data_IF_124774902293
#
_entry.id   IF_124774902293
#
_cell.length_a   1.000
_cell.length_b   1.000
_cell.length_c   1.000
_cell.angle_alpha   90.00
_cell.angle_beta   90.00
_cell.angle_gamma   90.00
#
_symmetry.space_group_name_H-M   'P 1'
#
loop_
_entity.id
_entity.type
_entity.pdbx_description
1 polymer ?
#
# COMPACT_ATOMS: atom_id res chain seq x y z
N UNK A 1 54.92 -25.36 19.35
CA UNK A 1 54.10 -26.51 19.47
C UNK A 1 52.80 -26.40 19.15
N UNK A 2 51.68 -27.31 18.97
CA UNK A 2 50.37 -27.16 19.72
C UNK A 2 50.26 -27.79 20.93
N UNK A 3 49.48 -27.22 22.28
CA UNK A 3 48.53 -28.72 23.08
C UNK A 3 47.73 -29.73 22.62
N UNK A 4 47.73 -30.51 23.63
CA UNK A 4 46.78 -31.68 23.39
C UNK A 4 45.55 -31.10 22.28
N UNK A 5 45.34 -29.78 22.55
CA UNK A 5 43.86 -29.66 21.83
C UNK A 5 44.17 -29.17 20.97
N UNK A 6 45.33 -28.76 19.91
CA UNK A 6 45.56 -28.13 18.43
C UNK A 6 45.70 -27.12 18.39
N UNK A 7 46.01 -26.48 19.79
CA UNK A 7 46.13 -24.45 19.88
C UNK A 7 47.68 -24.51 19.78
N UNK A 8 48.28 -23.61 19.10
CA UNK A 8 49.78 -22.98 19.17
C UNK A 8 49.97 -22.73 20.81
N UNK A 9 51.00 -23.62 21.11
CA UNK A 9 51.67 -23.45 22.54
C UNK A 9 52.47 -21.69 22.61
N UNK A 10 52.71 -21.20 21.49
CA UNK A 10 53.24 -19.64 21.21
C UNK A 10 52.17 -18.81 21.15
N UNK A 11 51.17 -18.88 21.44
CA UNK A 11 49.94 -17.91 21.60
C UNK A 11 50.15 -16.80 22.91
N UNK A 12 51.00 -15.70 21.34
CA UNK A 12 51.84 -14.29 22.34
C UNK A 12 50.95 -13.59 22.63
N UNK A 13 49.51 -13.85 22.24
CA UNK A 13 48.67 -12.96 22.70
C UNK A 13 47.79 -13.96 23.76
N UNK A 14 47.38 -13.07 25.24
CA UNK A 14 46.99 -13.37 26.73
C UNK A 14 45.80 -13.19 26.34
N UNK A 15 45.18 -14.30 27.17
CA UNK A 15 43.69 -14.61 27.00
C UNK A 15 42.79 -13.47 27.18
N UNK A 16 43.48 -12.35 27.63
CA UNK A 16 43.00 -11.07 27.87
C UNK A 16 42.93 -10.40 26.28
N UNK A 17 43.91 -10.58 25.82
CA UNK A 17 43.67 -10.43 24.76
C UNK A 17 42.59 -11.04 23.78
N UNK A 18 42.65 -12.33 23.46
CA UNK A 18 41.46 -12.88 22.67
C UNK A 18 40.45 -12.12 23.26
N UNK A 19 39.98 -12.82 24.35
CA UNK A 19 38.51 -11.84 25.20
C UNK A 19 38.35 -10.73 24.67
N UNK A 20 39.49 -10.00 24.97
CA UNK A 20 39.05 -8.45 24.34
C UNK A 20 38.73 -8.39 22.98
N UNK A 21 40.00 -8.89 21.87
CA UNK A 21 39.51 -9.01 20.08
C UNK A 21 38.04 -10.07 20.50
N UNK A 22 37.29 -10.87 21.24
CA UNK A 22 36.16 -11.54 21.26
C UNK A 22 35.13 -10.65 20.95
N UNK A 23 35.24 -9.90 22.25
CA UNK A 23 34.28 -9.37 22.90
C UNK A 23 33.77 -7.81 21.67
N UNK A 24 35.13 -7.45 21.01
CA UNK A 24 35.27 -6.74 20.37
C UNK A 24 34.72 -6.72 18.83
N UNK A 25 34.66 -8.09 18.66
CA UNK A 25 34.36 -8.36 17.28
C UNK A 25 32.60 -9.21 17.54
N UNK A 26 32.23 -9.12 18.75
CA UNK A 26 30.91 -9.09 18.93
C UNK A 26 30.14 -7.36 19.28
N UNK A 27 31.17 -6.68 20.14
CA UNK A 27 30.71 -5.47 19.60
C UNK A 27 31.02 -4.87 18.37
N UNK A 28 31.06 -5.50 17.29
CA UNK A 28 31.50 -4.42 15.84
C UNK A 28 29.62 -4.45 16.07
N UNK A 29 28.71 -3.64 16.33
CA UNK A 29 27.48 -3.51 16.41
C UNK A 29 26.92 -4.08 15.38
N UNK A 30 25.20 -4.59 15.38
CA UNK A 30 24.84 -4.68 14.71
C UNK A 30 23.99 -3.01 14.29
N UNK A 31 24.29 -2.09 15.00
CA UNK A 31 23.95 -0.84 14.94
C UNK A 31 24.17 -0.16 13.16
N UNK A 32 23.39 0.15 12.64
CA UNK A 32 23.76 1.20 11.26
C UNK A 32 24.18 2.42 11.76
N UNK A 33 24.88 3.10 12.65
CA UNK A 33 25.20 4.07 13.53
C UNK A 33 26.20 5.24 12.65
N UNK A 34 26.81 4.12 11.56
CA UNK A 34 28.09 5.09 10.79
C UNK A 34 28.37 4.02 9.77
N UNK A 35 28.49 5.10 8.38
CA UNK A 35 28.89 4.33 6.88
C UNK A 35 30.04 3.62 7.15
N UNK A 36 31.54 3.90 8.22
CA UNK A 36 32.53 2.71 8.43
C UNK A 36 32.11 1.30 8.86
N UNK A 37 31.06 0.91 9.62
CA UNK A 37 30.72 -0.23 9.99
C UNK A 37 29.68 -1.13 8.93
N UNK A 38 29.65 -0.31 7.55
CA UNK A 38 28.66 -1.55 6.76
C UNK A 38 29.01 -0.01 5.42
N UNK A 39 29.12 -1.14 4.65
CA UNK A 39 29.08 -0.02 2.82
C UNK A 39 27.89 -0.62 2.21
N UNK A 40 26.60 -0.42 2.21
CA UNK A 40 25.71 -0.40 1.67
C UNK A 40 25.51 -0.82 0.02
N UNK A 41 25.10 -1.62 -0.57
CA UNK A 41 24.89 -0.81 -2.18
C UNK A 41 23.58 -0.33 -2.12
N UNK A 42 22.75 -0.28 -1.30
CA UNK A 42 21.36 0.25 -1.56
C UNK A 42 21.18 1.61 -1.91
N UNK A 43 20.58 1.75 -3.14
CA UNK A 43 20.44 3.27 -3.71
C UNK A 43 19.26 3.85 -3.28
N UNK A 44 19.58 4.94 -2.81
CA UNK A 44 18.86 6.14 -2.28
C UNK A 44 17.56 6.39 -2.96
N UNK A 45 16.14 6.36 -2.10
CA UNK A 45 15.35 6.59 -2.96
C UNK A 45 14.83 5.24 -3.11
N UNK A 46 15.27 4.28 -3.46
CA UNK A 46 14.11 2.69 -3.87
C UNK A 46 14.33 2.34 -2.22
N UNK A 47 13.06 1.40 -2.59
CA UNK A 47 12.53 0.36 -1.84
C UNK A 47 13.57 -0.95 -1.75
N UNK A 48 14.11 -1.77 -0.67
CA UNK A 48 14.71 -2.51 -0.96
C UNK A 48 13.82 -3.95 -0.82
N UNK A 49 13.91 -4.76 -1.61
CA UNK A 49 13.30 -6.11 -1.21
C UNK A 49 14.32 -7.20 -0.55
N UNK A 50 14.01 -8.49 -0.72
CA UNK A 50 15.00 -9.63 -0.32
C UNK A 50 14.89 -10.55 -1.97
N UNK A 51 16.31 -10.72 -2.11
CA UNK A 51 16.62 -11.64 -3.03
C UNK A 51 16.55 -13.43 -2.93
N UNK A 52 16.70 -14.32 -3.87
CA UNK A 52 16.07 -15.58 -3.77
C UNK A 52 16.94 -15.98 -2.67
N UNK A 53 18.12 -15.47 -2.06
CA UNK A 53 18.82 -15.90 -0.51
C UNK A 53 18.17 -15.22 0.85
N UNK A 54 17.66 -14.48 0.37
CA UNK A 54 16.82 -13.58 1.81
C UNK A 54 17.69 -12.34 1.68
N UNK A 55 18.58 -11.98 0.80
CA UNK A 55 19.74 -10.68 0.99
C UNK A 55 19.10 -9.78 0.87
N UNK A 56 19.12 -8.30 1.18
CA UNK A 56 18.62 -7.08 1.09
C UNK A 56 19.40 -6.53 -0.34
N UNK A 57 18.42 -6.38 -1.60
CA UNK A 57 18.59 -5.94 -3.01
C UNK A 57 17.86 -4.43 -2.96
N UNK A 58 18.16 -3.99 -3.64
CA UNK A 58 16.97 -2.30 -4.08
C UNK A 58 15.81 -3.34 -5.24
N UNK A 59 14.71 -2.69 -4.83
CA UNK A 59 13.60 -3.13 -5.78
C UNK A 59 13.49 -2.48 -6.97
N UNK A 60 12.99 -3.13 -7.72
CA UNK A 60 12.38 -2.61 -9.02
C UNK A 60 12.03 -1.08 -9.03
N UNK A 61 11.33 -0.97 -7.89
CA UNK A 61 9.84 -0.29 -7.86
C UNK A 61 10.76 1.11 -6.79
N UNK A 62 10.44 2.58 -7.11
CA UNK A 62 11.14 3.58 -6.73
C UNK A 62 10.04 4.50 -5.83
N UNK A 63 10.22 5.01 -4.67
CA UNK A 63 9.44 5.18 -3.98
C UNK A 63 7.99 6.47 -4.26
N UNK A 64 8.28 7.01 -5.80
CA UNK A 64 7.64 7.57 -6.38
C UNK A 64 6.67 7.03 -6.97
N UNK A 65 6.92 5.19 -7.45
CA UNK A 65 5.78 4.86 -8.34
C UNK A 65 4.86 3.81 -7.10
N UNK A 66 5.31 3.54 -5.93
CA UNK A 66 4.61 3.14 -4.69
C UNK A 66 4.03 4.89 -4.07
N UNK A 67 4.04 5.87 -4.12
CA UNK A 67 3.43 6.71 -3.77
C UNK A 67 2.43 7.13 -4.51
N UNK A 68 2.62 6.63 -6.29
CA UNK A 68 1.54 6.79 -7.10
C UNK A 68 0.29 5.77 -6.89
N UNK A 69 0.79 4.97 -6.74
CA UNK A 69 0.00 3.91 -6.51
C UNK A 69 -1.01 3.65 -5.33
N UNK A 70 -0.45 4.33 -4.24
CA UNK A 70 -1.36 4.47 -3.64
C UNK A 70 -2.42 5.68 -3.59
N UNK A 71 -1.71 6.81 -4.31
CA UNK A 71 -2.67 7.72 -4.61
C UNK A 71 -3.61 7.13 -5.67
N UNK A 72 -3.85 6.34 -6.56
CA UNK A 72 -4.74 6.12 -7.28
C UNK A 72 -5.33 4.96 -6.76
N UNK A 73 -5.13 3.65 -5.33
CA UNK A 73 -6.14 3.37 -5.18
C UNK A 73 -6.87 3.58 -3.80
N UNK A 74 -6.73 5.12 -3.52
CA UNK A 74 -7.31 6.09 -2.96
C UNK A 74 -8.36 6.62 -3.94
N UNK A 75 -8.29 6.78 -4.99
CA UNK A 75 -8.98 7.35 -6.03
C UNK A 75 -9.88 6.38 -6.66
N UNK A 76 -9.71 4.74 -6.75
CA UNK A 76 -10.50 4.11 -6.96
C UNK A 76 -11.46 3.52 -6.22
N UNK A 77 -11.42 4.25 -4.59
CA UNK A 77 -12.54 4.10 -3.91
C UNK A 77 -13.58 5.22 -3.41
N UNK A 78 -13.30 6.03 -4.73
CA UNK A 78 -14.64 6.93 -4.76
C UNK A 78 -15.40 6.86 -6.47
N UNK A 79 -16.22 5.86 -5.72
CA UNK A 79 -17.25 5.13 -7.31
C UNK A 79 -17.89 6.49 -7.36
N UNK A 80 -17.56 7.45 -8.15
CA UNK A 80 -17.42 8.56 -9.36
C UNK A 80 -17.04 8.18 -10.64
N UNK A 81 -17.12 7.19 -11.01
CA UNK A 81 -16.49 6.49 -12.48
C UNK A 81 -18.14 5.77 -12.76
N UNK A 82 -19.18 6.62 -13.16
CA UNK A 82 -20.39 6.59 -13.91
C UNK A 82 -18.97 6.81 -15.40
N UNK A 83 -18.98 5.77 -15.82
CA UNK A 83 -18.27 5.70 -16.91
C UNK A 83 -18.46 6.56 -18.06
N UNK A 84 -17.81 7.37 -18.97
CA UNK A 84 -18.08 8.35 -20.07
C UNK A 84 -19.07 7.94 -20.98
N UNK A 85 -20.45 7.20 -21.21
CA UNK A 85 -21.27 7.10 -21.60
C UNK A 85 -22.36 6.65 -20.63
N UNK A 86 -22.55 7.07 -19.66
CA UNK A 86 -23.41 7.31 -18.61
C UNK A 86 -23.67 9.24 -18.61
N UNK A 87 -24.36 9.38 -19.85
CA UNK A 87 -24.96 11.17 -19.84
C UNK A 87 -25.93 11.20 -19.12
N UNK A 88 -25.86 12.00 -18.15
CA UNK A 88 -26.55 12.35 -16.93
C UNK A 88 -28.13 13.21 -18.39
N UNK A 89 -28.08 13.17 -19.56
CA UNK A 89 -28.98 13.39 -20.36
C UNK A 89 -30.59 13.16 -20.13
N UNK A 90 -30.81 12.00 -19.39
CA UNK A 90 -32.05 11.48 -19.10
C UNK A 90 -32.59 11.76 -18.28
N UNK A 91 -31.80 12.40 -16.91
CA UNK A 91 -32.03 12.95 -15.81
C UNK A 91 -31.79 14.57 -15.44
N UNK A 92 -31.61 15.24 -16.90
CA UNK A 92 -31.90 16.75 -16.59
C UNK A 92 -31.18 17.71 -15.89
N UNK A 93 -30.99 18.67 -16.13
CA UNK A 93 -29.67 19.53 -15.41
C UNK A 93 -30.77 20.15 -14.01
N UNK A 94 -31.50 18.87 -13.13
CA UNK A 94 -31.84 18.84 -12.15
C UNK A 94 -30.59 19.43 -10.82
N UNK A 95 -30.66 20.69 -10.14
CA UNK A 95 -29.90 21.05 -9.22
C UNK A 95 -30.00 20.59 -7.58
N UNK A 96 -31.53 19.41 -7.53
CA UNK A 96 -31.47 18.55 -6.25
C UNK A 96 -32.11 17.38 -6.94
N UNK A 97 -31.90 16.37 -5.74
CA UNK A 97 -32.56 15.11 -5.60
C UNK A 97 -33.47 14.64 -6.77
N UNK A 98 -33.56 13.77 -7.33
CA UNK A 98 -34.19 13.57 -8.58
C UNK A 98 -34.99 12.56 -7.94
N UNK A 99 -36.55 12.55 -7.35
CA UNK A 99 -37.00 11.85 -6.88
C UNK A 99 -38.14 11.37 -7.90
N UNK A 100 -38.55 10.13 -8.20
CA UNK A 100 -39.52 9.67 -9.05
C UNK A 100 -40.53 9.49 -8.22
N UNK A 101 -41.74 9.97 -7.92
CA UNK A 101 -43.12 9.82 -7.22
C UNK A 101 -43.65 8.09 -7.85
N UNK A 102 -43.39 7.62 -6.64
CA UNK A 102 -44.21 5.82 -7.26
C UNK A 102 -45.15 5.72 -6.94
N UNK A 103 -46.35 5.66 -7.83
CA UNK A 103 -48.04 5.25 -6.98
C UNK A 103 -48.38 4.15 -7.52
N UNK A 104 -49.66 3.32 -6.45
CA UNK A 104 -49.90 2.46 -6.52
C UNK A 104 -51.49 2.51 -6.84
N UNK A 105 -52.12 1.70 -7.68
CA UNK A 105 -53.61 2.12 -7.45
C UNK A 105 -54.42 0.81 -8.60
N UNK A 106 -55.56 1.11 -8.14
CA UNK A 106 -56.43 0.52 -9.51
C UNK A 106 -57.66 1.36 -10.63
N UNK A 107 -57.34 2.76 -10.24
CA UNK A 107 -58.07 4.40 -10.85
C UNK A 107 -56.69 4.69 -11.89
N UNK A 108 -57.07 5.79 -12.52
CA UNK A 108 -56.72 6.57 -13.42
C UNK A 108 -55.16 7.19 -13.21
N UNK A 109 -54.20 7.07 -13.90
CA UNK A 109 -52.90 7.62 -13.33
C UNK A 109 -53.25 8.62 -12.50
N UNK A 110 -52.04 9.11 -11.39
CA UNK A 110 -52.03 10.47 -11.10
C UNK A 110 -51.22 11.75 -11.99
N UNK A 111 -51.62 12.87 -12.37
CA UNK A 111 -51.29 13.86 -13.14
C UNK A 111 -49.40 14.16 -12.58
N UNK A 112 -48.73 13.84 -13.20
CA UNK A 112 -46.72 13.98 -13.04
C UNK A 112 -47.46 15.35 -12.38
N UNK A 113 -46.19 15.37 -11.09
CA UNK A 113 -45.47 16.74 -10.58
C UNK A 113 -44.74 17.48 -11.51
N UNK A 114 -44.78 18.19 -11.22
CA UNK A 114 -44.09 19.38 -12.07
C UNK A 114 -42.35 19.88 -11.79
N UNK A 115 -42.41 19.08 -10.38
CA UNK A 115 -40.73 18.96 -9.72
C UNK A 115 -39.87 17.62 -9.88
N UNK A 116 -40.92 16.86 -10.70
CA UNK A 116 -39.82 15.22 -10.84
C UNK A 116 -39.94 15.29 -12.07
N UNK A 117 -39.09 14.48 -12.73
CA UNK A 117 -38.80 13.99 -14.15
C UNK A 117 -39.99 12.91 -14.58
N UNK A 118 -40.45 12.42 -13.80
CA UNK A 118 -42.06 11.47 -14.17
C UNK A 118 -42.58 10.79 -12.90
N UNK A 119 -43.98 10.65 -13.05
CA UNK A 119 -44.30 9.39 -12.35
C UNK A 119 -44.73 7.90 -12.78
N UNK A 120 -44.12 6.89 -11.75
CA UNK A 120 -43.90 5.65 -11.99
C UNK A 120 -45.67 5.17 -11.61
N UNK A 121 -46.69 4.67 -12.47
CA UNK A 121 -47.85 4.59 -12.14
C UNK A 121 -48.02 3.35 -12.30
N UNK A 122 -47.93 2.30 -10.93
CA UNK A 122 -48.03 0.63 -11.38
C UNK A 122 -49.42 0.66 -10.68
N UNK A 123 -50.28 0.23 -11.83
CA UNK A 123 -52.10 -0.10 -11.70
C UNK A 123 -51.75 -1.51 -11.68
N UNK A 124 -52.31 -1.98 -10.41
CA UNK A 124 -53.09 -3.36 -10.34
C UNK A 124 -54.55 -3.68 -10.34
N UNK A 125 -54.84 -4.58 -10.63
CA UNK A 125 -56.14 -5.66 -10.48
C UNK A 125 -56.45 -6.22 -9.15
N UNK A 126 -57.34 -5.53 -8.33
CA UNK A 126 -57.24 -6.21 -6.78
C UNK A 126 -57.95 -7.55 -7.46
#
# INVERSE_FOLDING_TARGET
>A
EADANGLPVDASNTDAQVANAVTKTHDRQHAITTAADHTSAATPGQILEADANGLPVDATNTDAQVAAAVAASHAQDTDTALGAGCVSDDHGAAATDMVVNVCYGVGAAPAANTTTIGSLFIKYTA
#
